data_IF_394975318283
#
_entry.id   IF_394975318283
#
_cell.length_a   1.000
_cell.length_b   1.000
_cell.length_c   1.000
_cell.angle_alpha   90.00
_cell.angle_beta   90.00
_cell.angle_gamma   90.00
#
_symmetry.space_group_name_H-M   'P 1'
#
loop_
_entity.id
_entity.type
_entity.pdbx_description
1 polymer ?
#
# COMPACT_ATOMS: atom_id res chain seq x y z
N UNK A 1 -11.46 39.04 70.41
CA UNK A 1 -9.99 37.80 70.06
C UNK A 1 -10.43 36.31 70.47
N UNK A 2 -10.92 35.91 69.78
CA UNK A 2 -10.32 34.95 68.45
C UNK A 2 -9.23 33.72 68.97
N UNK A 3 -9.34 32.61 69.29
CA UNK A 3 -8.12 31.73 68.97
C UNK A 3 -9.40 30.20 68.86
N UNK A 4 -9.58 29.70 67.66
CA UNK A 4 -9.11 28.55 66.54
C UNK A 4 -8.13 27.36 67.57
N UNK A 5 -8.41 26.15 66.73
CA UNK A 5 -8.28 24.69 66.80
C UNK A 5 -9.44 23.65 66.75
N UNK A 6 -9.94 23.54 66.12
CA UNK A 6 -9.06 22.31 64.66
C UNK A 6 -10.26 21.12 64.74
N UNK A 7 -11.23 21.12 64.66
CA UNK A 7 -11.53 19.48 64.43
C UNK A 7 -11.75 19.11 62.86
N UNK A 8 -10.74 18.24 63.05
CA UNK A 8 -10.51 17.24 61.76
C UNK A 8 -11.45 16.67 61.19
N UNK A 9 -12.92 16.95 60.90
CA UNK A 9 -13.89 16.23 60.14
C UNK A 9 -13.00 15.87 59.15
N UNK A 10 -12.85 13.99 58.56
CA UNK A 10 -12.21 13.19 57.81
C UNK A 10 -13.89 13.28 57.54
N UNK A 11 -13.66 14.27 55.62
CA UNK A 11 -14.08 13.67 54.76
C UNK A 11 -14.28 12.22 54.07
N UNK A 12 -14.33 11.21 54.26
CA UNK A 12 -14.98 10.17 53.42
C UNK A 12 -16.02 10.86 52.60
N UNK A 13 -15.57 10.97 50.72
CA UNK A 13 -16.40 11.23 50.10
C UNK A 13 -17.11 9.70 49.48
N UNK A 14 -18.18 9.61 50.31
CA UNK A 14 -19.01 8.29 49.76
C UNK A 14 -19.49 8.83 48.62
N UNK A 15 -19.12 7.52 47.43
CA UNK A 15 -19.65 7.94 46.23
C UNK A 15 -21.07 8.08 45.56
N UNK A 16 -21.58 9.05 45.49
CA UNK A 16 -22.84 9.19 45.35
C UNK A 16 -23.35 8.85 44.02
N UNK A 17 -24.28 7.80 44.35
CA UNK A 17 -25.20 6.85 43.27
C UNK A 17 -25.95 7.90 42.37
N UNK A 18 -25.62 8.31 41.22
CA UNK A 18 -25.93 8.81 41.11
C UNK A 18 -27.88 8.22 39.68
N UNK A 19 -28.92 8.06 40.52
CA UNK A 19 -30.34 6.91 39.76
C UNK A 19 -31.09 7.52 39.15
N UNK A 20 -30.42 8.61 38.45
CA UNK A 20 -31.48 9.19 37.12
C UNK A 20 -31.03 8.98 35.77
N UNK A 21 -31.94 9.75 34.76
CA UNK A 21 -31.22 9.17 33.70
C UNK A 21 -30.19 9.95 33.37
N UNK A 22 -29.28 9.03 33.32
CA UNK A 22 -27.62 10.05 32.83
C UNK A 22 -27.83 10.61 31.06
N UNK A 23 -28.09 11.65 31.14
CA UNK A 23 -28.54 12.47 29.44
C UNK A 23 -27.12 11.70 28.46
N UNK A 24 -25.96 12.14 28.94
CA UNK A 24 -25.24 11.51 28.81
C UNK A 24 -23.89 10.44 29.41
N UNK A 25 -24.52 8.97 29.05
CA UNK A 25 -24.10 8.10 29.21
C UNK A 25 -22.05 7.82 29.64
N UNK A 26 -22.07 8.31 28.08
CA UNK A 26 -20.33 8.64 27.99
C UNK A 26 -19.26 9.43 28.44
N UNK A 27 -20.36 10.54 29.76
CA UNK A 27 -19.36 11.32 30.34
C UNK A 27 -19.28 11.23 31.75
N UNK A 28 -19.69 10.01 32.01
CA UNK A 28 -19.53 9.55 33.34
C UNK A 28 -17.73 8.74 33.75
N UNK A 29 -17.37 9.61 34.59
CA UNK A 29 -15.80 8.63 34.88
C UNK A 29 -16.45 7.31 35.59
N UNK A 30 -15.45 6.15 35.06
CA UNK A 30 -15.87 5.11 35.27
C UNK A 30 -14.98 5.24 36.89
N UNK A 31 -15.59 4.46 37.85
CA UNK A 31 -14.98 4.69 39.28
C UNK A 31 -13.77 3.69 39.08
N UNK A 32 -12.97 3.66 39.76
CA UNK A 32 -11.58 2.59 40.14
C UNK A 32 -11.92 1.42 40.50
N UNK A 33 -11.92 0.18 40.11
CA UNK A 33 -12.01 -0.93 40.77
C UNK A 33 -11.18 -0.61 42.17
N UNK A 34 -11.39 -1.24 43.32
CA UNK A 34 -10.50 -1.20 44.23
C UNK A 34 -10.70 -2.31 44.72
N UNK A 35 -9.54 -2.88 45.67
CA UNK A 35 -9.60 -4.28 46.25
C UNK A 35 -10.43 -5.07 46.96
N UNK A 36 -11.48 -3.47 47.73
CA UNK A 36 -12.35 -3.78 48.15
C UNK A 36 -13.91 -4.57 47.70
N UNK A 37 -13.58 -4.50 46.39
CA UNK A 37 -14.92 -4.90 45.55
C UNK A 37 -14.74 -6.03 45.09
N UNK A 38 -13.64 -6.48 45.48
CA UNK A 38 -13.62 -8.07 45.08
C UNK A 38 -12.58 -8.57 46.13
N UNK A 39 -13.48 -8.71 47.35
CA UNK A 39 -12.95 -9.48 48.69
C UNK A 39 -12.59 -11.40 48.42
N UNK A 40 -13.02 -11.90 47.60
CA UNK A 40 -13.29 -13.31 47.44
C UNK A 40 -11.87 -13.80 46.05
N UNK A 41 -11.33 -12.19 45.49
CA UNK A 41 -10.53 -12.99 44.50
C UNK A 41 -10.37 -14.06 43.29
N UNK A 42 -9.97 -14.23 42.20
CA UNK A 42 -9.94 -14.71 41.29
C UNK A 42 -9.59 -16.19 41.54
N UNK A 43 -10.80 -17.22 41.69
CA UNK A 43 -10.66 -18.95 41.27
C UNK A 43 -9.90 -19.09 40.23
N UNK A 44 -9.70 -18.60 39.10
CA UNK A 44 -9.44 -19.50 38.52
C UNK A 44 -7.57 -18.52 37.68
N UNK A 45 -6.94 -19.50 37.36
CA UNK A 45 -5.24 -18.60 36.75
C UNK A 45 -5.53 -18.36 35.55
N UNK A 46 -5.14 -17.16 35.15
CA UNK A 46 -4.96 -16.45 33.74
C UNK A 46 -3.70 -16.72 33.53
N UNK A 47 -3.21 -16.89 32.66
CA UNK A 47 -1.78 -17.35 32.23
C UNK A 47 -1.50 -16.66 30.67
N UNK A 48 -0.76 -15.43 30.20
CA UNK A 48 -0.38 -15.07 29.07
C UNK A 48 1.35 -15.36 28.65
N UNK A 49 1.52 -15.44 28.04
CA UNK A 49 3.60 -15.84 27.74
C UNK A 49 3.59 -14.84 26.01
N UNK A 50 4.60 -14.15 26.15
CA UNK A 50 4.91 -13.41 24.93
C UNK A 50 6.43 -13.54 24.70
N UNK A 51 6.75 -14.24 23.47
CA UNK A 51 8.03 -14.08 23.19
C UNK A 51 8.69 -13.15 22.40
N UNK A 52 10.41 -12.67 22.80
CA UNK A 52 10.76 -11.44 22.55
C UNK A 52 11.84 -12.32 22.46
N UNK A 53 12.32 -10.99 21.18
CA UNK A 53 13.26 -11.55 20.44
C UNK A 53 15.03 -11.11 21.31
N UNK A 54 15.96 -12.53 20.40
CA UNK A 54 17.30 -12.21 21.12
C UNK A 54 17.87 -10.92 21.72
N UNK A 55 17.72 -9.97 20.45
CA UNK A 55 18.51 -8.79 20.45
C UNK A 55 17.77 -7.87 21.67
N UNK A 56 16.63 -8.67 22.39
CA UNK A 56 15.98 -7.52 23.19
C UNK A 56 16.34 -8.11 24.57
N UNK A 57 17.18 -9.18 24.69
CA UNK A 57 17.15 -10.09 26.08
C UNK A 57 18.25 -9.21 27.30
N UNK A 58 18.95 -8.46 26.56
CA UNK A 58 20.02 -7.52 27.53
C UNK A 58 19.32 -6.82 28.33
N UNK A 59 18.11 -5.90 27.60
CA UNK A 59 17.61 -4.96 27.90
C UNK A 59 16.29 -5.22 29.17
N UNK A 60 15.13 -6.26 28.49
CA UNK A 60 14.99 -6.95 29.26
C UNK A 60 15.18 -7.68 30.90
N UNK A 61 15.91 -8.20 30.53
CA UNK A 61 16.91 -8.70 31.94
C UNK A 61 17.37 -7.54 32.83
N UNK A 62 17.41 -6.49 32.56
CA UNK A 62 18.22 -5.17 33.17
C UNK A 62 16.71 -4.41 33.63
N UNK A 63 15.42 -4.43 33.21
CA UNK A 63 14.19 -4.01 33.35
C UNK A 63 13.12 -4.65 34.44
N UNK A 64 13.52 -6.02 34.29
CA UNK A 64 12.57 -7.20 34.98
C UNK A 64 12.52 -6.60 36.05
N UNK A 65 13.32 -6.24 36.75
CA UNK A 65 12.89 -6.27 38.74
C UNK A 65 12.02 -5.31 38.84
N UNK A 66 12.36 -3.76 37.94
CA UNK A 66 10.90 -2.59 37.58
C UNK A 66 9.59 -3.27 37.31
N UNK A 67 9.27 -4.72 36.08
CA UNK A 67 8.20 -4.86 35.78
C UNK A 67 7.88 -5.83 37.14
N UNK A 68 8.22 -6.38 37.62
CA UNK A 68 8.02 -7.00 39.10
C UNK A 68 7.65 -6.59 39.68
N UNK A 69 8.39 -5.12 40.72
CA UNK A 69 8.20 -4.33 41.10
C UNK A 69 6.47 -3.92 40.71
N UNK A 70 6.22 -3.26 39.42
CA UNK A 70 5.19 -2.73 38.88
C UNK A 70 3.62 -3.78 39.08
N UNK A 71 3.96 -5.00 38.65
CA UNK A 71 3.06 -6.01 38.38
C UNK A 71 2.89 -6.65 40.15
N UNK A 72 3.76 -6.11 40.93
CA UNK A 72 3.09 -6.87 42.46
C UNK A 72 2.11 -5.63 42.95
N UNK A 73 2.65 -4.35 42.47
CA UNK A 73 1.34 -3.82 43.27
C UNK A 73 -0.54 -4.40 42.40
N UNK A 74 -0.48 -5.09 41.36
CA UNK A 74 -1.87 -5.63 41.39
C UNK A 74 -1.30 -7.42 41.58
N UNK A 75 -0.33 -7.27 42.55
CA UNK A 75 -0.63 -8.86 42.54
C UNK A 75 -0.65 -9.93 41.46
N UNK A 76 -0.22 -9.60 40.20
CA UNK A 76 0.17 -10.41 39.22
C UNK A 76 1.69 -10.93 39.29
N UNK A 77 1.66 -12.06 38.98
CA UNK A 77 3.30 -13.01 38.60
C UNK A 77 3.55 -12.67 37.82
N UNK A 78 5.11 -12.65 37.23
CA UNK A 78 5.63 -12.07 36.15
C UNK A 78 6.84 -13.57 36.36
N UNK A 79 7.37 -13.93 35.22
CA UNK A 79 8.42 -15.02 35.28
C UNK A 79 8.94 -14.61 33.80
N UNK A 80 10.61 -14.22 34.11
CA UNK A 80 11.48 -14.53 32.55
C UNK A 80 12.05 -15.54 32.24
N UNK A 81 12.09 -16.11 31.21
CA UNK A 81 12.41 -17.03 30.68
C UNK A 81 13.64 -16.86 29.75
N UNK A 82 14.92 -16.95 30.19
CA UNK A 82 16.13 -16.31 29.43
C UNK A 82 16.55 -16.99 28.15
N UNK A 83 16.13 -18.64 28.47
CA UNK A 83 16.82 -19.94 27.66
C UNK A 83 15.39 -19.67 26.36
N UNK A 84 14.46 -20.34 26.60
CA UNK A 84 13.33 -20.09 25.27
C UNK A 84 12.72 -18.86 24.87
N UNK A 85 13.52 -17.44 26.03
CA UNK A 85 13.10 -15.94 25.02
C UNK A 85 11.44 -15.69 25.31
N UNK A 86 10.89 -16.26 26.72
CA UNK A 86 9.68 -15.80 26.98
C UNK A 86 9.66 -15.36 28.21
N UNK A 87 8.25 -13.83 28.24
CA UNK A 87 7.79 -13.61 29.42
C UNK A 87 6.55 -13.91 29.41
N UNK A 88 6.05 -14.31 30.67
CA UNK A 88 4.88 -14.88 31.12
C UNK A 88 4.51 -14.19 32.23
N UNK A 89 2.92 -13.66 32.77
CA UNK A 89 2.27 -12.93 33.69
C UNK A 89 1.06 -13.82 33.99
N UNK A 90 0.49 -14.13 35.25
CA UNK A 90 0.01 -15.07 36.10
C UNK A 90 -0.71 -13.95 36.72
N UNK A 91 -2.32 -14.40 36.87
CA UNK A 91 -2.88 -14.15 37.54
C UNK A 91 -2.71 -15.19 39.14
N UNK A 92 -2.97 -14.44 40.06
CA UNK A 92 -2.69 -15.14 41.85
C UNK A 92 -4.35 -15.27 42.63
N UNK A 93 -4.29 -15.62 43.20
CA UNK A 93 -5.85 -15.80 44.15
C UNK A 93 -5.90 -15.04 45.16
N UNK A 94 -4.62 -13.50 44.87
CA UNK A 94 -4.80 -12.40 45.62
C UNK A 94 -4.88 -11.00 44.33
N UNK A 95 -5.29 -11.28 43.08
CA UNK A 95 -5.45 -10.35 42.37
C UNK A 95 -7.29 -10.52 42.22
N UNK A 96 -7.01 -9.20 42.66
CA UNK A 96 -8.51 -8.52 42.99
C UNK A 96 -9.10 -7.64 41.36
N UNK A 97 -8.11 -7.19 40.76
CA UNK A 97 -9.23 -6.67 39.55
C UNK A 97 -9.12 -7.89 38.24
N UNK A 98 -9.95 -7.98 38.01
CA UNK A 98 -10.16 -9.36 36.31
C UNK A 98 -9.75 -9.00 35.60
N UNK A 99 -9.21 -7.83 35.20
CA UNK A 99 -9.16 -6.72 34.00
C UNK A 99 -7.48 -6.73 33.70
N UNK A 100 -6.99 -5.90 34.65
CA UNK A 100 -5.80 -6.23 35.10
C UNK A 100 -4.71 -7.11 34.36
N UNK A 101 -4.78 -8.08 34.42
CA UNK A 101 -4.23 -9.22 33.56
C UNK A 101 -3.84 -8.86 32.13
N UNK A 102 -5.06 -8.50 31.30
CA UNK A 102 -5.12 -8.10 30.11
C UNK A 102 -3.87 -6.99 29.45
N UNK A 103 -3.76 -5.53 30.59
CA UNK A 103 -2.92 -5.06 31.05
C UNK A 103 -1.48 -5.60 30.66
N UNK A 104 -1.26 -6.40 32.00
CA UNK A 104 0.07 -7.26 31.68
C UNK A 104 0.42 -7.31 30.80
N UNK A 105 -0.67 -8.62 30.24
CA UNK A 105 -0.07 -9.03 29.29
C UNK A 105 -0.13 -8.09 27.92
N UNK A 106 -0.46 -6.75 27.90
CA UNK A 106 -0.14 -5.84 26.82
C UNK A 106 1.17 -4.87 27.20
N UNK A 107 1.56 -4.68 28.48
CA UNK A 107 2.98 -4.70 28.55
C UNK A 107 3.91 -5.22 28.47
N UNK A 108 4.04 -6.71 28.26
CA UNK A 108 4.65 -7.45 28.42
C UNK A 108 5.28 -7.70 26.69
N UNK A 109 3.90 -7.44 25.50
CA UNK A 109 4.18 -7.01 24.37
C UNK A 109 4.89 -6.19 23.85
N UNK A 110 4.23 -5.07 24.33
CA UNK A 110 4.97 -3.93 23.92
C UNK A 110 6.71 -3.93 24.68
N UNK A 111 7.56 -4.52 25.56
CA UNK A 111 8.65 -4.27 25.76
C UNK A 111 9.29 -5.96 24.62
N UNK A 112 8.07 -6.24 24.39
CA UNK A 112 8.61 -7.60 23.30
C UNK A 112 8.87 -6.33 21.71
N UNK A 113 8.47 -5.67 21.81
CA UNK A 113 8.96 -4.31 21.20
C UNK A 113 9.68 -3.15 21.28
N UNK A 114 10.07 -3.48 21.66
CA UNK A 114 11.30 -2.80 22.36
C UNK A 114 11.16 -1.23 22.54
N UNK A 115 9.59 -1.30 23.43
CA UNK A 115 9.08 -0.02 24.07
C UNK A 115 10.25 0.20 25.11
N UNK A 116 10.69 1.43 25.37
CA UNK A 116 11.21 1.48 27.00
C UNK A 116 10.19 1.23 28.15
N UNK A 117 10.53 0.56 29.15
CA UNK A 117 9.92 0.03 30.40
C UNK A 117 9.27 1.90 31.27
N UNK A 118 9.39 2.08 31.13
CA UNK A 118 9.06 3.96 31.41
C UNK A 118 7.33 4.74 30.87
N UNK A 119 7.60 3.75 29.58
CA UNK A 119 6.64 4.08 29.01
C UNK A 119 5.71 2.94 28.45
N UNK A 120 6.23 1.87 28.46
CA UNK A 120 5.15 0.75 28.66
C UNK A 120 4.60 0.72 30.17
N UNK A 121 4.87 1.27 31.18
CA UNK A 121 3.82 0.82 32.93
C UNK A 121 3.04 1.83 32.56
N UNK A 122 2.84 2.84 31.65
CA UNK A 122 1.46 3.87 31.57
C UNK A 122 0.52 3.00 30.90
N UNK A 123 0.45 2.04 30.41
CA UNK A 123 -0.37 0.58 30.08
C UNK A 123 -1.28 0.17 31.10
N UNK A 124 -0.47 0.35 32.45
CA UNK A 124 -1.81 -0.11 33.58
C UNK A 124 -2.81 0.83 33.63
N UNK A 125 -2.51 1.63 33.64
CA UNK A 125 -3.69 2.98 33.96
C UNK A 125 -4.79 2.46 33.21
N UNK A 126 -5.72 3.32 33.42
CA UNK A 126 -7.40 2.76 32.88
C UNK A 126 -7.50 3.82 31.42
N UNK A 127 -6.98 5.17 31.89
CA UNK A 127 -7.40 6.09 30.41
C UNK A 127 -6.23 5.81 29.13
N UNK A 128 -5.48 5.15 29.58
CA UNK A 128 -4.52 4.30 28.62
C UNK A 128 -4.36 3.10 28.44
N UNK A 129 -4.86 3.22 26.30
CA UNK A 129 -4.62 1.94 25.84
C UNK A 129 -3.01 1.98 25.28
N UNK A 130 -3.33 0.78 24.42
CA UNK A 130 -2.00 0.36 23.76
C UNK A 130 -2.76 0.15 22.36
N UNK A 131 -1.49 -0.17 21.06
CA UNK A 131 -2.24 -0.50 19.86
C UNK A 131 -0.91 -0.75 19.46
N UNK A 132 -0.85 -2.04 18.74
CA UNK A 132 0.37 -2.40 18.39
C UNK A 132 -0.07 -2.66 16.27
N UNK A 133 0.40 -1.80 15.54
CA UNK A 133 -0.02 -1.81 14.26
C UNK A 133 0.81 -2.15 13.44
N UNK A 134 0.29 -3.24 12.69
CA UNK A 134 0.86 -3.83 11.60
C UNK A 134 0.46 -3.53 10.26
N UNK A 135 2.03 -2.92 9.74
CA UNK A 135 2.22 -2.20 8.57
C UNK A 135 2.71 -3.33 7.19
N UNK A 136 3.18 -4.24 7.48
CA UNK A 136 4.14 -5.32 6.87
C UNK A 136 3.15 -5.39 5.30
N UNK A 137 2.17 -6.05 5.78
CA UNK A 137 1.34 -6.38 4.37
C UNK A 137 0.61 -5.12 3.81
N UNK A 138 0.96 -3.49 4.02
CA UNK A 138 0.39 -2.67 3.36
C UNK A 138 1.23 -2.51 2.05
N UNK A 139 2.51 -2.86 1.87
CA UNK A 139 3.25 -2.60 0.87
C UNK A 139 3.65 -3.75 0.23
N UNK A 140 3.50 -4.10 -1.05
CA UNK A 140 4.27 -5.39 -1.77
C UNK A 140 5.57 -5.00 -1.71
N UNK A 141 6.28 -3.86 -2.19
CA UNK A 141 7.97 -3.51 -2.32
C UNK A 141 8.41 -3.44 -1.40
N UNK A 142 9.51 -4.23 -0.80
CA UNK A 142 10.33 -4.01 0.46
C UNK A 142 11.09 -2.41 0.09
N UNK A 143 11.52 -1.93 -0.73
CA UNK A 143 12.08 -0.49 -0.64
C UNK A 143 10.95 0.49 -0.39
N UNK A 144 9.48 0.33 -1.44
CA UNK A 144 8.45 1.51 -0.71
C UNK A 144 8.30 1.72 0.08
N UNK A 145 8.01 0.03 1.09
CA UNK A 145 7.78 0.21 2.28
C UNK A 145 9.13 0.85 3.22
N UNK A 146 9.92 0.46 3.30
CA UNK A 146 10.96 1.35 3.55
C UNK A 146 11.44 2.97 3.71
N UNK A 147 10.86 3.67 2.52
CA UNK A 147 11.04 4.90 2.09
C UNK A 147 9.69 5.65 2.87
N UNK A 148 8.27 4.52 2.84
CA UNK A 148 7.11 5.16 3.46
C UNK A 148 7.41 5.22 4.75
N UNK A 149 8.00 4.17 5.78
CA UNK A 149 8.31 4.17 7.07
C UNK A 149 9.23 5.38 7.12
N UNK A 150 10.12 5.21 7.04
CA UNK A 150 11.06 6.56 6.69
C UNK A 150 10.54 7.76 6.84
N UNK A 151 9.71 7.97 5.56
CA UNK A 151 8.61 9.04 5.95
C UNK A 151 7.67 9.56 7.33
N UNK A 152 7.14 8.28 7.66
CA UNK A 152 6.46 8.49 9.08
C UNK A 152 7.21 8.98 9.80
N UNK A 153 8.57 8.70 10.29
CA UNK A 153 9.55 8.86 11.34
C UNK A 153 9.79 10.50 10.97
N UNK A 154 10.40 10.72 9.50
CA UNK A 154 10.44 11.85 9.32
C UNK A 154 11.76 12.69 9.27
N UNK A 155 12.12 13.68 8.79
CA UNK A 155 13.72 14.07 9.37
C UNK A 155 14.19 14.57 10.53
N UNK A 156 15.13 13.95 11.15
CA UNK A 156 15.41 14.06 12.67
C UNK A 156 14.22 13.63 13.67
N UNK A 157 13.10 12.42 13.27
CA UNK A 157 12.23 12.20 13.86
C UNK A 157 10.85 13.48 14.07
N UNK A 158 11.05 14.58 13.87
CA UNK A 158 10.10 15.40 13.57
C UNK A 158 8.86 15.37 13.25
N UNK A 159 8.64 14.90 12.32
CA UNK A 159 6.61 14.00 12.04
C UNK A 159 6.58 13.38 12.62
N UNK A 160 7.25 12.31 13.90
CA UNK A 160 7.15 11.41 14.40
C UNK A 160 7.11 12.38 16.27
N UNK A 161 7.58 13.24 16.75
CA UNK A 161 7.82 14.17 17.32
C UNK A 161 6.26 14.96 17.16
N UNK A 162 6.17 15.77 16.18
CA UNK A 162 4.56 16.02 16.23
C UNK A 162 3.34 15.36 16.53
N UNK A 163 3.05 14.17 15.87
CA UNK A 163 2.27 13.22 16.16
C UNK A 163 1.83 12.86 17.54
N UNK A 164 3.09 12.55 18.11
CA UNK A 164 3.22 12.20 19.51
C UNK A 164 2.01 13.61 20.49
N UNK A 165 2.68 14.51 20.28
CA UNK A 165 2.40 15.85 20.78
C UNK A 165 0.81 16.07 20.39
N UNK A 166 0.62 16.09 19.35
CA UNK A 166 -0.98 16.52 19.08
C UNK A 166 -1.64 15.12 19.43
N UNK A 167 -1.23 13.96 19.46
CA UNK A 167 -2.30 13.23 20.09
C UNK A 167 -2.22 12.46 21.24
N UNK A 168 -1.21 12.93 22.21
CA UNK A 168 -1.22 12.59 23.25
C UNK A 168 -0.82 11.18 23.15
N UNK A 169 0.35 10.34 22.46
CA UNK A 169 0.27 9.42 22.79
C UNK A 169 2.32 9.09 22.22
N UNK A 170 2.94 8.15 22.83
CA UNK A 170 3.63 7.76 22.24
C UNK A 170 4.05 7.01 21.03
N UNK A 171 4.80 7.25 20.10
CA UNK A 171 4.89 6.39 19.20
C UNK A 171 6.19 5.77 18.68
N UNK A 172 6.43 4.31 18.61
CA UNK A 172 7.88 3.96 18.68
C UNK A 172 7.27 3.02 17.12
N UNK A 173 8.47 3.45 15.76
CA UNK A 173 8.73 2.68 14.63
C UNK A 173 9.55 1.71 14.74
N UNK A 174 9.31 0.40 14.86
CA UNK A 174 10.18 -0.25 14.28
C UNK A 174 9.78 -1.20 13.61
N UNK A 175 10.66 -1.81 12.50
CA UNK A 175 10.89 -2.99 12.15
C UNK A 175 9.83 -3.05 10.85
N UNK A 176 8.49 -3.81 11.35
CA UNK A 176 7.22 -3.73 10.22
C UNK A 176 6.44 -3.68 11.03
N UNK A 177 6.20 -2.99 11.94
CA UNK A 177 4.65 -2.69 13.28
C UNK A 177 5.27 -1.41 13.53
N UNK A 178 4.22 -0.51 14.13
CA UNK A 178 4.19 0.78 15.00
C UNK A 178 3.28 0.76 16.18
N UNK A 179 4.00 0.47 16.95
CA UNK A 179 3.63 0.74 18.73
C UNK A 179 3.21 1.90 19.09
N UNK A 180 1.61 1.94 19.51
CA UNK A 180 1.27 3.49 20.01
C UNK A 180 0.94 3.31 21.31
N UNK A 181 1.02 4.03 22.30
CA UNK A 181 0.59 4.07 23.41
C UNK A 181 0.00 5.73 23.96
N UNK A 182 -1.03 5.44 24.51
CA UNK A 182 -1.61 6.89 25.06
C UNK A 182 -3.37 6.52 25.02
N UNK A 183 -4.43 7.63 24.55
CA UNK A 183 -5.46 7.65 25.22
C UNK A 183 -6.33 6.98 23.70
N UNK A 184 -7.16 6.31 24.17
CA UNK A 184 -7.94 5.83 22.83
C UNK A 184 -8.16 6.60 22.03
N UNK A 185 -8.85 7.89 21.51
CA UNK A 185 -8.97 8.80 21.20
C UNK A 185 -7.84 9.26 20.01
N UNK A 186 -6.35 9.08 20.74
CA UNK A 186 -5.29 9.53 20.27
C UNK A 186 -4.97 8.29 19.33
N UNK A 187 -5.09 6.86 20.07
CA UNK A 187 -4.41 5.71 19.36
C UNK A 187 -5.32 5.34 17.84
N UNK A 188 -6.89 5.11 17.94
CA UNK A 188 -7.65 5.63 16.82
C UNK A 188 -6.84 6.66 15.60
N UNK A 189 -6.59 8.01 16.46
CA UNK A 189 -6.22 8.92 15.00
C UNK A 189 -4.65 7.90 14.54
N UNK A 190 -3.79 7.81 15.51
CA UNK A 190 -2.37 7.63 15.22
C UNK A 190 -2.74 6.42 14.02
N UNK A 191 -3.41 5.30 14.35
CA UNK A 191 -3.84 3.97 13.68
C UNK A 191 -3.89 4.88 12.05
N UNK A 192 -5.16 5.90 11.96
CA UNK A 192 -5.44 6.22 10.90
C UNK A 192 -4.29 7.08 10.08
N UNK A 193 -3.41 7.70 10.58
CA UNK A 193 -2.08 8.42 10.15
C UNK A 193 -1.11 7.45 9.62
N UNK A 194 -0.81 6.21 10.16
CA UNK A 194 -0.15 5.18 9.80
C UNK A 194 -0.58 4.38 9.12
N UNK A 195 -2.23 4.20 8.92
CA UNK A 195 -2.00 3.49 7.42
C UNK A 195 -2.91 4.18 6.43
N UNK A 196 -3.04 5.54 6.33
CA UNK A 196 -3.15 6.65 5.13
C UNK A 196 -1.31 6.36 4.69
N UNK A 197 -0.71 6.43 5.48
CA UNK A 197 0.80 6.60 5.31
C UNK A 197 1.27 5.60 4.58
N UNK A 198 1.34 4.58 4.64
CA UNK A 198 1.35 3.51 4.09
C UNK A 198 0.67 2.97 3.23
N UNK A 199 -0.80 3.72 2.52
CA UNK A 199 -1.83 3.74 1.72
C UNK A 199 -1.10 4.70 0.42
N UNK A 200 -0.03 5.77 0.84
CA UNK A 200 0.86 6.85 -0.22
C UNK A 200 0.07 8.02 -0.09
N UNK A 201 -0.14 8.31 1.25
CA UNK A 201 -0.48 9.68 1.84
C UNK A 201 0.35 10.25 2.43
N UNK A 202 0.68 11.95 2.28
CA UNK A 202 1.70 12.18 3.49
C UNK A 202 1.88 12.33 4.50
N UNK A 203 2.17 11.78 5.90
CA UNK A 203 2.03 12.39 7.19
C UNK A 203 1.77 13.46 7.67
N UNK A 204 2.30 14.70 7.09
CA UNK A 204 2.08 15.71 7.05
C UNK A 204 0.79 16.36 6.68
N UNK A 205 0.27 15.80 6.13
CA UNK A 205 -0.90 16.46 5.46
C UNK A 205 -2.55 16.14 6.86
N UNK A 206 -2.15 14.87 7.47
CA UNK A 206 -3.13 14.33 8.79
C UNK A 206 -2.61 15.12 9.65
N UNK A 207 -1.22 15.52 10.14
CA UNK A 207 -0.64 16.36 11.03
C UNK A 207 -1.02 18.08 10.95
N UNK A 208 -1.30 18.28 9.39
CA UNK A 208 -1.87 19.73 9.63
C UNK A 208 -3.31 19.48 9.38
N UNK A 209 -4.20 18.55 9.47
CA UNK A 209 -5.26 18.17 9.52
C UNK A 209 -5.49 18.37 11.34
N UNK A 210 -5.36 17.27 12.04
CA UNK A 210 -4.85 17.33 13.47
C UNK A 210 -4.86 18.90 13.77
N UNK A 211 -4.19 19.27 13.64
CA UNK A 211 -3.48 20.89 14.24
C UNK A 211 -4.85 21.67 14.28
N UNK A 212 -5.32 21.56 12.88
CA UNK A 212 -6.60 22.41 12.60
C UNK A 212 -7.79 22.16 13.59
N UNK A 213 -8.00 20.02 13.64
CA UNK A 213 -8.78 19.42 14.29
C UNK A 213 -8.59 20.45 15.67
N UNK A 214 -7.36 20.55 15.95
CA UNK A 214 -7.04 20.72 17.65
C UNK A 214 -7.67 22.55 17.83
N UNK A 215 -7.21 23.51 17.27
CA UNK A 215 -7.85 24.84 16.91
C UNK A 215 -9.63 24.59 16.65
N UNK A 216 -9.73 24.08 16.41
CA UNK A 216 -11.40 24.28 15.87
C UNK A 216 -12.20 23.96 16.91
N UNK A 217 -11.55 22.84 17.76
CA UNK A 217 -11.95 21.97 19.35
C UNK A 217 -12.14 23.34 19.90
N UNK A 218 -10.92 23.90 20.29
CA UNK A 218 -11.36 25.05 20.79
C UNK A 218 -12.32 26.20 20.93
N UNK A 219 -12.80 26.47 19.69
CA UNK A 219 -13.99 27.70 19.20
C UNK A 219 -15.53 26.80 19.91
N UNK A 220 -15.86 27.35 20.34
CA UNK A 220 -16.72 26.38 20.82
C UNK A 220 -18.31 26.50 20.00
N UNK A 221 -18.39 27.95 19.34
CA UNK A 221 -19.47 27.91 18.74
C UNK A 221 -19.41 26.87 17.39
N UNK A 222 -18.23 26.41 17.07
CA UNK A 222 -18.13 25.32 15.32
C UNK A 222 -18.19 23.82 16.07
N UNK A 223 -18.14 23.50 17.63
CA UNK A 223 -18.04 22.20 18.26
C UNK A 223 -19.11 21.54 17.40
N UNK A 224 -20.63 21.50 17.14
CA UNK A 224 -22.04 20.83 16.74
C UNK A 224 -22.02 21.05 15.11
N UNK A 225 -20.77 21.28 14.26
CA UNK A 225 -20.70 22.01 13.17
C UNK A 225 -19.91 20.48 12.80
N UNK A 226 -20.23 20.32 11.27
CA UNK A 226 -19.19 19.73 10.48
C UNK A 226 -18.10 20.12 9.88
N UNK A 227 -16.72 20.07 10.50
CA UNK A 227 -15.38 20.84 10.43
C UNK A 227 -15.08 20.04 8.80
N UNK A 228 -15.35 19.33 7.77
CA UNK A 228 -15.27 18.89 6.95
C UNK A 228 -14.73 20.23 5.86
N UNK A 229 -15.53 21.45 5.99
CA UNK A 229 -14.73 22.10 4.78
C UNK A 229 -13.74 23.06 5.20
N UNK A 230 -13.42 22.40 6.82
CA UNK A 230 -12.04 23.38 6.65
C UNK A 230 -10.75 22.29 6.95
N UNK A 231 -11.11 20.92 6.54
CA UNK A 231 -10.42 20.24 6.66
C UNK A 231 -9.21 19.97 5.74
N UNK A 232 -8.40 20.14 5.25
CA UNK A 232 -7.63 20.04 3.79
C UNK A 232 -7.62 18.60 3.32
N UNK A 233 -8.05 18.60 2.61
CA UNK A 233 -8.55 16.85 1.70
C UNK A 233 -7.19 16.75 0.70
N UNK A 234 -6.46 15.81 0.55
CA UNK A 234 -5.87 15.61 -0.51
C UNK A 234 -6.54 14.57 -1.32
N UNK A 235 -6.79 15.78 -2.70
CA UNK A 235 -7.33 14.94 -3.98
C UNK A 235 -6.11 14.51 -4.75
N UNK A 236 -5.85 12.59 -4.89
CA UNK A 236 -4.94 12.47 -5.87
C UNK A 236 -5.53 12.90 -7.10
N UNK A 237 -4.23 13.89 -7.82
CA UNK A 237 -4.56 13.98 -9.14
C UNK A 237 -4.04 12.80 -10.08
N UNK A 238 -5.50 12.68 -10.26
CA UNK A 238 -5.31 11.58 -11.42
C UNK A 238 -4.86 12.07 -12.75
N UNK A 239 -4.05 12.74 -13.00
CA UNK A 239 -3.56 13.81 -14.37
C UNK A 239 -3.25 13.10 -15.61
N UNK A 240 -3.56 11.48 -15.48
CA UNK A 240 -2.99 10.95 -16.86
C UNK A 240 -4.67 10.47 -17.44
N UNK A 241 -5.17 11.28 -17.81
CA UNK A 241 -5.44 11.36 -19.17
C UNK A 241 -4.61 10.90 -20.17
N UNK A 242 -3.45 10.52 -20.03
CA UNK A 242 -2.67 9.82 -20.92
C UNK A 242 -3.54 10.04 -22.28
N UNK A 243 -3.25 10.83 -23.43
CA UNK A 243 -3.75 9.96 -24.66
C UNK A 243 -3.81 8.58 -25.09
N UNK A 244 -4.37 7.35 -24.83
CA UNK A 244 -3.84 6.11 -25.39
C UNK A 244 -3.48 6.33 -26.81
N UNK A 245 -2.35 5.93 -27.31
CA UNK A 245 -1.86 5.77 -28.62
C UNK A 245 -3.21 5.03 -29.13
N UNK A 246 -3.43 5.59 -30.74
CA UNK A 246 -4.58 4.93 -31.78
C UNK A 246 -4.15 3.68 -31.78
N UNK A 247 -2.65 3.15 -32.02
CA UNK A 247 -2.25 1.97 -32.16
C UNK A 247 -1.80 1.66 -30.49
N UNK A 248 -2.76 0.56 -30.34
CA UNK A 248 -2.19 0.08 -28.36
C UNK A 248 -1.44 -1.17 -29.13
N UNK A 249 -0.09 -1.41 -29.74
CA UNK A 249 0.20 -3.07 -29.72
C UNK A 249 -0.14 -3.71 -28.53
N UNK A 250 -0.61 -4.59 -28.93
CA UNK A 250 -1.29 -5.98 -28.55
C UNK A 250 -0.42 -6.28 -28.04
N UNK A 251 0.51 -6.76 -26.80
CA UNK A 251 1.17 -8.12 -26.16
C UNK A 251 0.96 -9.21 -26.69
N UNK A 252 2.27 -9.94 -27.32
CA UNK A 252 2.33 -11.28 -27.97
C UNK A 252 1.75 -12.20 -26.48
N UNK A 253 0.76 -12.90 -26.82
CA UNK A 253 0.64 -14.40 -26.13
C UNK A 253 1.63 -14.68 -25.45
N UNK A 254 2.05 -15.30 -24.28
CA UNK A 254 3.01 -16.11 -23.49
C UNK A 254 2.94 -17.47 -24.21
N UNK A 255 4.28 -17.68 -24.74
CA UNK A 255 4.54 -18.38 -25.20
C UNK A 255 5.65 -19.39 -24.25
N UNK A 256 5.85 -20.46 -23.26
CA UNK A 256 7.23 -21.00 -22.44
C UNK A 256 8.26 -21.49 -23.59
N UNK A 257 8.00 -21.21 -24.39
CA UNK A 257 9.39 -21.79 -25.86
C UNK A 257 9.62 -20.48 -25.92
N UNK A 258 11.27 -20.33 -25.69
CA UNK A 258 11.83 -19.05 -26.29
C UNK A 258 11.93 -19.11 -28.08
N UNK A 259 12.05 -17.87 -28.50
CA UNK A 259 11.95 -17.89 -30.13
C UNK A 259 13.23 -18.71 -30.25
N UNK A 260 13.42 -19.15 -31.23
CA UNK A 260 14.94 -19.49 -31.96
C UNK A 260 15.72 -18.25 -31.62
N UNK A 261 17.02 -18.92 -31.51
CA UNK A 261 18.25 -17.76 -31.46
C UNK A 261 18.60 -17.30 -33.11
N UNK A 262 19.00 -16.36 -33.12
CA UNK A 262 19.42 -15.85 -34.52
C UNK A 262 20.32 -16.57 -35.04
N UNK A 263 20.74 -17.49 -36.16
CA UNK A 263 21.45 -18.01 -36.67
C UNK A 263 23.15 -16.81 -36.82
N UNK A 264 24.09 -17.18 -36.74
CA UNK A 264 24.69 -16.52 -36.63
C UNK A 264 25.30 -16.46 -37.99
N UNK A 265 26.33 -15.45 -38.64
CA UNK A 265 26.73 -15.36 -39.88
C UNK A 265 27.37 -16.74 -40.50
N UNK A 266 27.92 -17.17 -39.49
CA UNK A 266 28.80 -18.79 -39.94
C UNK A 266 27.55 -19.49 -40.12
N UNK A 267 26.41 -19.65 -39.07
CA UNK A 267 25.22 -20.91 -39.32
C UNK A 267 24.13 -20.56 -40.58
N UNK A 268 24.58 -19.12 -40.69
CA UNK A 268 24.18 -19.26 -42.16
C UNK A 268 24.31 -19.31 -43.94
N UNK A 269 25.67 -19.21 -43.27
CA UNK A 269 26.94 -19.97 -44.75
C UNK A 269 26.58 -21.30 -44.32
N UNK A 270 26.73 -21.90 -43.35
CA UNK A 270 26.54 -23.59 -43.61
C UNK A 270 25.49 -23.78 -44.02
N UNK A 271 24.44 -23.25 -43.59
CA UNK A 271 23.21 -23.94 -44.22
C UNK A 271 22.74 -23.26 -45.32
N UNK A 272 23.26 -22.39 -45.98
CA UNK A 272 23.60 -22.23 -47.27
C UNK A 272 24.10 -23.03 -48.05
N UNK A 273 25.49 -23.62 -47.69
CA UNK A 273 26.34 -24.51 -47.92
C UNK A 273 27.61 -23.53 -48.97
N UNK A 274 27.17 -22.18 -48.78
CA UNK A 274 28.55 -21.31 -48.97
C UNK A 274 29.63 -20.89 -48.12
N UNK A 275 29.67 -21.96 -47.27
CA UNK A 275 30.95 -22.01 -46.40
C UNK A 275 31.84 -22.51 -46.69
N UNK A 276 31.24 -24.33 -47.33
CA UNK A 276 32.52 -24.94 -48.20
C UNK A 276 32.80 -24.53 -49.47
N UNK A 277 32.21 -23.63 -50.13
CA UNK A 277 32.71 -23.14 -51.31
C UNK A 277 34.14 -22.27 -51.15
N UNK A 278 34.99 -22.96 -52.19
CA UNK A 278 36.47 -21.80 -52.50
C UNK A 278 35.61 -20.16 -52.86
N UNK A 279 36.65 -19.37 -52.66
CA UNK A 279 36.64 -18.21 -53.24
C UNK A 279 36.43 -18.25 -54.56
N UNK A 280 37.31 -18.80 -55.09
CA UNK A 280 37.18 -18.98 -57.17
C UNK A 280 35.73 -20.02 -57.14
N UNK A 281 35.32 -20.75 -56.63
CA UNK A 281 33.78 -21.50 -57.26
C UNK A 281 33.02 -20.36 -56.71
N UNK A 282 33.05 -19.72 -55.65
CA UNK A 282 32.20 -18.49 -55.45
C UNK A 282 32.08 -17.26 -56.54
N UNK A 283 33.52 -17.00 -56.98
CA UNK A 283 33.26 -15.93 -58.24
C UNK A 283 32.55 -16.63 -59.11
N UNK A 284 32.99 -17.72 -60.09
CA UNK A 284 32.58 -18.35 -60.88
C UNK A 284 30.97 -18.40 -60.79
N UNK A 285 30.33 -19.06 -59.57
CA UNK A 285 28.80 -19.47 -59.73
C UNK A 285 28.09 -17.45 -59.42
N UNK A 286 29.06 -17.09 -59.18
CA UNK A 286 28.25 -15.53 -59.24
C UNK A 286 28.82 -15.00 -60.78
N UNK A 287 29.96 -15.39 -61.69
CA UNK A 287 29.43 -15.10 -62.99
C UNK A 287 28.82 -15.84 -63.65
N UNK A 288 28.04 -16.42 -63.27
CA UNK A 288 26.98 -17.54 -63.94
C UNK A 288 25.83 -16.31 -63.73
N UNK A 289 25.52 -16.81 -62.64
CA UNK A 289 24.41 -15.54 -62.24
C UNK A 289 24.17 -14.51 -62.82
N UNK A 290 25.23 -13.53 -63.03
CA UNK A 290 24.92 -12.59 -63.36
C UNK A 290 24.71 -12.94 -65.32
N UNK A 291 25.35 -14.15 -66.11
CA UNK A 291 25.06 -14.05 -67.55
C UNK A 291 24.10 -14.64 -67.51
N UNK A 292 22.95 -15.40 -66.40
CA UNK A 292 21.94 -15.78 -66.69
C UNK A 292 20.95 -14.83 -66.23
N UNK A 293 20.87 -14.06 -65.71
CA UNK A 293 20.48 -12.70 -65.25
C UNK A 293 20.25 -11.65 -66.86
N UNK A 294 21.52 -11.73 -67.14
CA UNK A 294 21.60 -10.59 -68.50
C UNK A 294 20.75 -11.74 -69.51
N UNK A 295 20.82 -12.52 -69.66
CA UNK A 295 19.86 -14.08 -70.84
C UNK A 295 18.33 -13.52 -70.29
N UNK A 296 18.00 -13.81 -69.09
CA UNK A 296 16.61 -13.03 -68.81
C UNK A 296 16.45 -11.67 -69.14
N UNK A 297 17.39 -10.90 -68.68
CA UNK A 297 16.56 -9.36 -68.97
C UNK A 297 17.13 -9.22 -70.62
N UNK A 298 17.60 -9.67 -71.34
CA UNK A 298 17.56 -9.77 -73.19
C UNK A 298 16.18 -10.72 -73.46
N UNK A 299 15.80 -11.53 -72.94
CA UNK A 299 14.46 -12.36 -73.31
C UNK A 299 13.27 -11.17 -72.78
N UNK A 300 13.22 -10.64 -71.72
CA UNK A 300 12.24 -9.57 -71.20
C UNK A 300 12.32 -8.47 -72.21
N UNK A 301 13.91 -8.20 -72.55
CA UNK A 301 14.10 -6.97 -73.49
C UNK A 301 13.26 -7.27 -74.76
N UNK A 302 13.50 -8.80 -75.40
CA UNK A 302 12.99 -8.93 -76.82
C UNK A 302 11.44 -8.79 -76.17
N UNK A 303 10.89 -9.47 -75.87
CA UNK A 303 9.35 -9.70 -75.29
C UNK A 303 8.81 -8.18 -75.30
N UNK A 304 9.38 -7.41 -74.95
CA UNK A 304 8.56 -6.07 -74.54
C UNK A 304 9.06 -4.82 -76.26
N UNK A 305 10.09 -5.36 -76.54
CA UNK A 305 10.33 -5.29 -78.41
C UNK A 305 9.46 -5.35 -79.21
N UNK A 306 8.72 -7.05 -79.39
CA UNK A 306 8.23 -7.42 -79.89
C UNK A 306 6.71 -7.41 -79.54
N UNK A 307 6.37 -6.73 -78.33
CA UNK A 307 4.75 -6.39 -77.58
C UNK A 307 4.81 -5.01 -78.62
N UNK A 308 6.03 -3.76 -78.09
CA UNK A 308 5.69 -2.53 -78.88
C UNK A 308 5.26 -3.05 -80.80
N UNK A 309 6.16 -3.97 -81.23
CA UNK A 309 5.91 -4.24 -82.54
C UNK A 309 4.48 -5.00 -83.47
N UNK A 310 3.63 -5.33 -82.11
CA UNK A 310 2.17 -5.64 -82.20
C UNK A 310 1.54 -4.01 -82.17
N UNK A 311 0.30 -3.83 -83.18
CA UNK A 311 -0.43 -2.81 -82.86
C UNK A 311 -1.27 -2.62 -81.78
N UNK A 312 -1.21 -1.84 -81.03
CA UNK A 312 -2.71 -1.89 -79.75
C UNK A 312 -3.56 -2.41 -80.31
N UNK A 313 -4.19 -3.22 -79.79
CA UNK A 313 -5.75 -3.67 -80.01
C UNK A 313 -7.02 -2.21 -79.99
N UNK A 314 -7.19 -1.25 -81.22
CA UNK A 314 -8.03 0.01 -81.55
C UNK A 314 -9.60 -0.77 -80.82
N UNK A 315 -10.10 -0.18 -79.43
CA UNK A 315 -11.25 -0.29 -78.86
C UNK A 315 -12.42 1.07 -79.84
N UNK A 316 -12.84 0.30 -81.14
CA UNK A 316 -13.73 0.71 -81.70
C UNK A 316 -14.59 1.69 -81.05
N UNK A 317 -14.31 2.94 -80.81
CA UNK A 317 -15.02 4.17 -80.60
C UNK A 317 -15.69 4.89 -81.71
N UNK A 318 -17.18 4.33 -81.51
CA UNK A 318 -18.67 5.18 -82.40
C UNK A 318 -18.69 4.10 -83.37
N UNK A 319 -20.13 4.24 -84.05
CA UNK A 319 -21.46 3.89 -83.33
C UNK A 319 -22.26 3.19 -84.20
N UNK A 320 -22.95 2.42 -83.47
CA UNK A 320 -24.39 2.21 -83.75
C UNK A 320 -25.26 2.18 -82.45
N UNK A 321 -26.20 2.80 -82.45
CA UNK A 321 -27.71 2.70 -81.75
C UNK A 321 -28.59 1.58 -81.94
N UNK A 322 -28.58 0.39 -81.44
CA UNK A 322 -30.25 -0.35 -81.45
C UNK A 322 -30.07 -1.29 -80.58
N UNK A 323 -30.74 -1.33 -79.46
CA UNK A 323 -31.98 -2.97 -78.60
C UNK A 323 -31.34 -2.55 -77.33
N UNK A 324 -31.53 -2.07 -76.51
CA UNK A 324 -32.49 -2.74 -75.01
C UNK A 324 -32.22 -3.76 -74.58
N UNK A 325 -31.69 -4.31 -73.98
CA UNK A 325 -31.15 -5.39 -73.55
C UNK A 325 -30.66 -5.54 -72.01
N UNK A 326 -31.56 -5.27 -70.62
CA UNK A 326 -30.98 -5.26 -69.72
C UNK A 326 -29.69 -5.50 -69.14
N UNK A 327 -29.43 -4.43 -68.54
CA UNK A 327 -27.76 -4.56 -67.56
C UNK A 327 -28.71 -3.67 -66.13
N UNK A 328 -28.74 -4.49 -65.14
CA UNK A 328 -29.07 -4.13 -63.74
C UNK A 328 -27.87 -3.79 -63.18
N UNK A 329 -27.78 -2.11 -62.97
CA UNK A 329 -26.78 -1.35 -62.35
C UNK A 329 -27.09 -1.99 -60.99
N UNK A 330 -25.48 -2.47 -60.65
CA UNK A 330 -25.59 -2.95 -59.27
C UNK A 330 -25.12 -1.59 -58.21
N UNK A 331 -26.72 -0.82 -58.03
CA UNK A 331 -26.41 0.49 -57.16
C UNK A 331 -26.03 0.00 -55.48
N UNK A 332 -25.90 -0.95 -55.53
CA UNK A 332 -24.87 -1.22 -53.49
C UNK A 332 -23.17 -1.23 -53.98
N UNK A 333 -22.88 -1.28 -55.04
CA UNK A 333 -21.69 -1.68 -55.34
C UNK A 333 -21.19 -0.19 -55.15
N UNK A 334 -21.76 0.36 -55.93
CA UNK A 334 -21.65 1.95 -56.29
C UNK A 334 -21.79 2.85 -55.41
N UNK A 335 -22.47 2.89 -54.06
CA UNK A 335 -23.28 3.73 -52.72
C UNK A 335 -21.70 2.76 -51.96
N UNK A 336 -21.24 1.54 -51.82
CA UNK A 336 -20.24 1.19 -51.09
C UNK A 336 -18.62 1.72 -51.60
N UNK A 337 -18.55 2.09 -53.08
CA UNK A 337 -17.24 3.28 -53.45
C UNK A 337 -16.80 4.35 -52.69
N UNK A 338 -18.60 4.81 -53.36
CA UNK A 338 -18.58 5.91 -52.88
C UNK A 338 -18.79 6.54 -51.01
N UNK A 339 -18.72 6.20 -50.49
CA UNK A 339 -18.67 5.52 -49.18
C UNK A 339 -17.40 5.64 -48.49
N UNK A 340 -16.84 4.35 -49.31
CA UNK A 340 -15.20 4.53 -49.33
C UNK A 340 -14.48 5.70 -49.75
N UNK A 341 -14.73 6.27 -50.33
CA UNK A 341 -14.22 7.53 -51.18
C UNK A 341 -14.93 9.10 -49.69
N UNK A 342 -15.45 9.27 -49.59
CA UNK A 342 -15.57 9.88 -48.50
C UNK A 342 -14.83 9.68 -47.27
N UNK A 343 -14.96 8.26 -46.80
CA UNK A 343 -14.09 7.76 -45.40
C UNK A 343 -12.43 8.05 -45.77
N UNK A 344 -12.22 8.40 -46.73
CA UNK A 344 -11.16 8.63 -47.26
C UNK A 344 -10.79 10.04 -47.20
N UNK A 345 -11.49 11.11 -47.73
CA UNK A 345 -11.42 12.60 -47.81
C UNK A 345 -11.49 12.75 -45.99
N UNK A 346 -12.13 12.08 -45.67
CA UNK A 346 -12.21 12.31 -43.90
C UNK A 346 -11.48 11.72 -43.06
N UNK A 347 -10.15 11.22 -43.64
CA UNK A 347 -8.99 10.83 -43.49
C UNK A 347 -7.27 11.48 -43.42
N UNK A 348 -7.64 12.29 -44.84
CA UNK A 348 -7.07 13.33 -44.93
C UNK A 348 -7.32 14.71 -44.45
#
# INVERSE_FOLDING_TARGET
MSDSESDAGDQTAGIEHFDGPVENAWLMKIPEFKPEDNPNGLLEESSFSCLFPKYREKYIKECWPLVVKALGTHHIKADLDLILGNMTVRTTRKTWDPYIILKARDLIKLLSRSVPFEQAVKVLDDEIGCDIIKVKNLVANKEKFVKRRSRLIGPNGCTLKSLELLTNCYVLVQGATVSAIGPYKGLQCVRKVVEETMKNIHPIYNIKALMIKRELMKDENLREENWERFLPRFQSKNTTKRNKPKVVKKKKEYTPFPPPLQDSKIDKQLASGEYFLTDEQKRSKKRQEQVDKEKRDATVQKERRERDFVAPEETNRRATKANSADTQLDVKSLKGKIAKANKRAAKS
#
